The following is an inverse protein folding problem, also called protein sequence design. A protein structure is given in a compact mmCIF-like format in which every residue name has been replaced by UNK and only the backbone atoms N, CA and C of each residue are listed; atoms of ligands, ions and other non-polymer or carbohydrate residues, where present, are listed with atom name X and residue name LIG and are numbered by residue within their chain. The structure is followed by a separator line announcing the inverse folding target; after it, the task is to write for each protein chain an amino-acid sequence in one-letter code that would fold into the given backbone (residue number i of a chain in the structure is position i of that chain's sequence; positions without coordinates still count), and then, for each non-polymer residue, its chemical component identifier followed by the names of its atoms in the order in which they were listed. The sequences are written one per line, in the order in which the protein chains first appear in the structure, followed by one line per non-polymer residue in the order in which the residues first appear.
data_IF_938065045303
#
_entry.id   IF_938065045303
#
_cell.length_a   1.000
_cell.length_b   1.000
_cell.length_c   1.000
_cell.angle_alpha   90.00
_cell.angle_beta   90.00
_cell.angle_gamma   90.00
#
_symmetry.space_group_name_H-M   'P 1'
#
loop_
_entity.id
_entity.type
_entity.pdbx_description
1 polymer ?
#
# COMPACT_ATOMS: atom_id res chain seq x y z
N UNK A 1 -0.96 16.83 -2.82
CA UNK A 1 -0.99 15.47 -2.34
C UNK A 1 -0.26 14.51 -3.25
N UNK A 2 -0.06 13.68 -2.20
CA UNK A 2 1.26 12.78 -2.50
C UNK A 2 0.71 11.53 -2.63
N UNK A 3 1.53 10.50 -3.60
CA UNK A 3 1.41 9.29 -3.74
C UNK A 3 2.52 8.23 -3.51
N UNK A 4 1.86 7.12 -2.33
CA UNK A 4 3.20 6.09 -2.29
C UNK A 4 2.75 4.99 -2.98
N UNK A 5 3.90 4.29 -3.52
CA UNK A 5 3.73 3.02 -4.48
C UNK A 5 3.63 2.12 -3.25
N UNK A 6 2.78 1.55 -2.97
CA UNK A 6 3.02 -0.03 -2.23
C UNK A 6 3.04 -0.80 -2.77
N UNK A 7 4.56 -1.54 -1.90
CA UNK A 7 4.43 -3.11 -2.55
C UNK A 7 4.48 -4.06 -1.45
N UNK A 8 3.44 -4.98 -1.67
CA UNK A 8 3.52 -5.71 -0.85
C UNK A 8 3.64 -7.08 -0.97
N UNK A 9 4.34 -7.98 -0.32
CA UNK A 9 4.85 -9.66 -0.53
C UNK A 9 3.79 -10.07 0.23
N UNK A 10 2.92 -10.26 -0.06
CA UNK A 10 1.92 -10.98 0.62
C UNK A 10 1.77 -12.79 0.44
N UNK A 11 2.17 -13.45 2.05
CA UNK A 11 2.32 -14.59 1.82
C UNK A 11 1.10 -15.24 1.21
N UNK A 12 1.64 -16.74 -0.01
CA UNK A 12 0.49 -17.73 -0.49
C UNK A 12 -0.48 -17.92 0.69
N UNK A 13 -1.60 -17.82 0.00
CA UNK A 13 -2.76 -18.80 0.45
C UNK A 13 -3.11 -17.61 1.64
N UNK A 14 -2.91 -16.63 1.65
CA UNK A 14 -3.17 -15.24 2.54
C UNK A 14 -3.69 -14.16 1.72
N UNK A 15 -3.97 -14.26 0.56
CA UNK A 15 -4.73 -12.71 -0.26
C UNK A 15 -5.73 -12.57 -0.24
N UNK A 16 -6.76 -13.46 0.20
CA UNK A 16 -7.95 -13.48 0.38
C UNK A 16 -8.17 -12.28 1.76
N UNK A 17 -7.50 -12.77 2.53
CA UNK A 17 -6.64 -11.80 4.13
C UNK A 17 -6.97 -10.64 4.15
N UNK A 18 -5.82 -10.57 3.21
CA UNK A 18 -4.86 -9.45 2.80
C UNK A 18 -5.86 -8.52 1.94
N UNK A 19 -6.70 -8.80 0.85
CA UNK A 19 -7.62 -8.02 0.37
C UNK A 19 -8.73 -7.12 1.34
N UNK A 20 -9.01 -8.00 2.18
CA UNK A 20 -10.12 -7.14 3.55
C UNK A 20 -9.65 -6.13 3.93
N UNK A 21 -7.87 -6.51 4.73
CA UNK A 21 -7.19 -5.31 5.08
C UNK A 21 -7.47 -4.10 4.17
N UNK A 22 -7.41 -4.07 2.71
CA UNK A 22 -6.84 -3.26 2.06
C UNK A 22 -8.28 -2.60 2.14
N UNK A 23 -9.22 -3.42 2.05
CA UNK A 23 -10.36 -3.04 1.67
C UNK A 23 -11.00 -2.01 2.77
N UNK A 24 -10.35 -1.56 4.19
CA UNK A 24 -10.18 -0.89 5.21
C UNK A 24 -9.14 0.34 5.45
N UNK A 25 -8.11 0.17 4.55
CA UNK A 25 -6.70 0.82 3.96
C UNK A 25 -7.41 2.09 3.72
N UNK A 26 -7.58 2.77 2.62
CA UNK A 26 -7.96 3.70 2.44
C UNK A 26 -8.93 4.61 3.50
N UNK A 27 -10.21 3.54 3.43
CA UNK A 27 -11.44 4.30 4.14
C UNK A 27 -10.70 4.71 5.98
N UNK A 28 -9.66 3.94 5.93
CA UNK A 28 -9.40 4.46 7.59
C UNK A 28 -8.57 5.58 7.66
N UNK A 29 -7.72 5.79 6.52
CA UNK A 29 -6.85 7.05 6.05
C UNK A 29 -7.43 8.12 6.17
N UNK A 30 -8.62 7.88 5.40
CA UNK A 30 -9.23 9.14 4.72
C UNK A 30 -10.58 9.48 5.74
N UNK A 31 -11.23 8.86 6.82
CA UNK A 31 -11.55 9.00 7.77
C UNK A 31 -10.66 9.86 8.74
N UNK A 32 -9.67 9.64 9.41
CA UNK A 32 -8.93 10.17 10.16
C UNK A 32 -8.47 11.49 9.62
N UNK A 33 -8.46 11.92 8.71
CA UNK A 33 -8.03 12.80 7.68
C UNK A 33 -6.55 12.94 6.94
N UNK A 34 -6.45 12.05 6.79
CA UNK A 34 -4.80 11.76 6.42
C UNK A 34 -5.13 11.06 4.73
N UNK A 35 -5.56 10.16 4.57
CA UNK A 35 -5.81 10.09 3.08
C UNK A 35 -6.42 11.47 2.00
N UNK A 36 -5.91 11.36 0.98
CA UNK A 36 -7.11 12.03 -0.06
C UNK A 36 -7.98 11.35 -0.18
N UNK A 37 -9.02 12.49 -1.23
CA UNK A 37 -10.38 12.00 -1.19
C UNK A 37 -10.55 10.78 -2.28
N UNK A 38 -9.34 11.05 -3.23
CA UNK A 38 -9.29 10.12 -4.16
C UNK A 38 -8.60 8.84 -4.33
N UNK A 39 -9.42 7.45 -3.93
CA UNK A 39 -9.51 5.73 -3.53
C UNK A 39 -7.95 5.42 -4.17
N UNK A 40 -7.36 4.96 -3.58
CA UNK A 40 -6.12 4.01 -3.87
C UNK A 40 -6.64 3.34 -5.00
N UNK A 41 -5.84 3.17 -6.15
CA UNK A 41 -5.67 1.74 -6.94
C UNK A 41 -4.98 1.16 -6.32
N UNK A 42 -5.74 -0.44 -6.62
CA UNK A 42 -4.69 -1.64 -6.54
C UNK A 42 -4.89 -2.55 -7.23
N UNK A 43 -3.59 -3.15 -7.20
CA UNK A 43 -3.51 -4.45 -8.40
C UNK A 43 -2.50 -5.27 -7.91
N UNK A 44 -3.32 -6.39 -8.30
CA UNK A 44 -2.79 -7.64 -7.73
C UNK A 44 -1.79 -8.45 -8.52
N UNK A 45 -0.67 -9.40 -8.40
CA UNK A 45 0.03 -9.55 -9.48
C UNK A 45 0.74 -11.07 -8.84
N UNK A 46 1.72 -11.54 -8.95
CA UNK A 46 2.75 -12.41 -8.84
C UNK A 46 4.22 -11.72 -9.30
N UNK A 47 5.01 -12.31 -8.40
CA UNK A 47 6.83 -12.54 -8.75
C UNK A 47 7.56 -13.53 -8.60
N UNK A 48 8.85 -13.84 -9.27
CA UNK A 48 9.43 -15.18 -8.93
C UNK A 48 8.06 -16.39 -9.24
N UNK A 49 8.58 -17.33 -8.65
CA UNK A 49 7.87 -18.57 -8.78
C UNK A 49 6.66 -18.62 -8.49
N UNK A 50 5.10 -17.70 -9.03
CA UNK A 50 4.12 -17.51 -8.65
C UNK A 50 3.57 -16.86 -7.47
N UNK A 51 4.72 -16.06 -6.47
CA UNK A 51 4.72 -15.66 -5.90
C UNK A 51 3.52 -14.20 -4.96
N UNK A 52 2.82 -14.44 -4.13
CA UNK A 52 1.80 -12.92 -4.83
C UNK A 52 2.41 -12.30 -4.33
N UNK A 53 1.82 -11.02 -4.61
CA UNK A 53 2.16 -9.81 -4.87
C UNK A 53 0.87 -8.50 -4.72
N UNK A 54 0.79 -7.65 -4.29
CA UNK A 54 0.14 -6.52 -4.03
C UNK A 54 0.90 -5.10 -4.51
N UNK A 55 0.01 -4.12 -5.26
CA UNK A 55 0.81 -2.79 -5.52
C UNK A 55 -0.35 -1.87 -5.20
N UNK A 56 -0.35 -0.56 -4.40
CA UNK A 56 -1.64 0.20 -4.03
C UNK A 56 -0.79 1.47 -4.21
N UNK A 57 -1.21 2.40 -5.23
CA UNK A 57 -0.88 3.41 -5.14
C UNK A 57 -2.15 4.42 -4.06
N UNK A 58 -1.27 4.89 -3.60
CA UNK A 58 -2.45 5.33 -2.21
C UNK A 58 -2.14 7.11 -2.67
N UNK A 59 -2.64 7.51 -2.25
CA UNK A 59 -2.59 9.20 -2.31
C UNK A 59 -3.09 9.75 -0.70
N UNK A 60 -1.71 10.62 -0.46
CA UNK A 60 -2.20 10.98 0.74
C UNK A 60 -2.47 12.69 0.93
N UNK A 61 -3.27 13.70 1.57
CA UNK A 61 -3.32 15.16 1.90
C UNK A 61 -1.90 15.60 1.37
N UNK A 62 -0.99 14.84 2.41
CA UNK A 62 0.14 15.90 2.19
C UNK A 62 1.46 14.96 2.67
N UNK A 63 2.66 15.61 3.03
CA UNK A 63 3.69 14.83 3.18
C UNK A 63 3.74 14.58 4.41
N UNK A 64 3.13 14.80 5.04
CA UNK A 64 3.12 14.50 6.85
C UNK A 64 2.33 13.26 7.16
N UNK A 65 1.36 13.09 6.74
CA UNK A 65 0.02 12.25 6.40
C UNK A 65 1.15 10.75 6.91
N UNK A 66 1.86 10.24 6.28
CA UNK A 66 2.51 8.62 6.46
C UNK A 66 3.53 8.60 7.75
N UNK A 67 3.77 9.62 8.15
CA UNK A 67 4.47 9.77 9.65
C UNK A 67 3.10 9.71 10.60
N UNK A 68 2.45 10.51 10.55
CA UNK A 68 1.45 11.01 11.48
C UNK A 68 0.10 9.58 11.36
N UNK A 69 0.47 8.61 11.16
CA UNK A 69 -0.59 7.64 10.62
C UNK A 69 -0.01 6.70 11.50
N UNK A 70 1.92 6.63 12.01
CA UNK A 70 2.02 5.63 12.59
C UNK A 70 1.79 5.83 13.93
N UNK A 71 0.91 6.77 14.56
CA UNK A 71 0.70 7.35 15.87
C UNK A 71 -0.58 7.05 15.96
N UNK A 72 -1.27 6.61 15.19
CA UNK A 72 -3.08 6.58 15.23
C UNK A 72 -3.44 5.04 15.18
N UNK A 73 -4.11 4.92 16.51
CA UNK A 73 -4.48 3.31 17.13
C UNK A 73 -5.41 2.89 15.97
N UNK A 74 -5.92 3.40 15.18
CA UNK A 74 -6.94 3.34 14.27
C UNK A 74 -6.51 2.67 12.69
N UNK A 75 -5.03 3.07 12.29
CA UNK A 75 -4.24 2.85 11.52
C UNK A 75 -3.84 1.61 11.82
N UNK A 76 -3.00 1.89 12.90
CA UNK A 76 -2.34 0.79 13.59
C UNK A 76 -3.09 -0.59 13.47
N UNK A 77 -4.27 -0.57 13.88
CA UNK A 77 -5.18 -1.43 13.91
C UNK A 77 -5.33 -2.34 12.32
N UNK A 78 -4.83 -1.28 11.35
CA UNK A 78 -5.14 -1.96 9.89
C UNK A 78 -3.57 -2.51 9.56
N UNK A 79 -2.46 -1.41 10.01
CA UNK A 79 -1.34 -2.16 9.11
C UNK A 79 -0.49 -2.95 9.84
N UNK A 80 -0.78 -3.06 11.22
CA UNK A 80 0.27 -4.34 12.22
C UNK A 80 -0.76 -6.36 11.09
N UNK A 81 -2.19 -6.05 11.62
CA UNK A 81 -1.94 -7.23 10.32
C UNK A 81 -1.89 -7.58 9.20
N UNK A 82 -1.79 -6.08 8.29
CA UNK A 82 -1.03 -6.15 6.97
C UNK A 82 0.52 -7.16 7.07
N UNK A 83 1.09 -6.22 8.33
CA UNK A 83 2.74 -6.28 8.07
C UNK A 83 2.45 -7.77 8.56
N UNK A 84 1.66 -8.26 9.22
CA UNK A 84 1.86 -9.89 9.57
C UNK A 84 1.68 -10.97 8.63
N UNK A 85 0.87 -10.46 7.51
CA UNK A 85 0.78 -11.42 6.20
C UNK A 85 1.63 -11.39 5.08
N UNK A 86 2.69 -10.18 5.38
CA UNK A 86 3.88 -10.25 4.33
C UNK A 86 5.06 -10.70 4.57
N UNK A 87 6.24 -11.19 4.07
CA UNK A 87 7.20 -11.54 4.14
C UNK A 87 8.46 -11.00 3.39
N UNK A 88 9.60 -11.38 3.68
CA UNK A 88 10.65 -11.06 2.64
C UNK A 88 10.55 -12.25 1.59
N UNK A 89 11.18 -11.95 0.79
CA UNK A 89 11.74 -12.56 -0.29
C UNK A 89 13.30 -11.93 -1.35
N UNK A 90 14.06 -12.86 -1.54
CA UNK A 90 15.19 -12.81 -1.96
C UNK A 90 15.96 -11.51 -1.60
N UNK A 91 16.04 -11.15 -0.08
CA UNK A 91 16.83 -9.90 0.21
C UNK A 91 15.91 -8.80 0.62
N UNK A 92 14.28 -8.45 -0.13
CA UNK A 92 13.85 -7.56 -0.28
C UNK A 92 12.84 -7.68 0.93
N UNK A 93 12.63 -6.73 1.25
CA UNK A 93 11.29 -6.46 2.69
C UNK A 93 10.23 -6.90 1.87
N UNK A 94 9.74 -6.59 3.00
CA UNK A 94 7.96 -7.44 3.21
C UNK A 94 7.32 -6.00 2.74
N UNK A 95 7.56 -5.31 2.66
CA UNK A 95 6.76 -3.98 2.59
C UNK A 95 7.58 -2.65 1.85
N UNK A 96 7.74 -2.10 0.67
CA UNK A 96 8.17 -0.79 0.19
C UNK A 96 7.40 0.13 0.08
N UNK A 97 7.37 1.51 0.10
CA UNK A 97 6.36 2.62 0.46
C UNK A 97 7.24 3.40 -0.38
N UNK A 98 7.67 3.56 -1.67
CA UNK A 98 8.61 4.32 -2.26
C UNK A 98 7.38 5.64 -2.48
N UNK A 99 7.98 7.00 -2.67
CA UNK A 99 7.02 8.16 -2.93
C UNK A 99 6.97 8.34 -4.82
N UNK A 100 5.92 8.61 -4.98
CA UNK A 100 6.14 8.56 -6.98
C UNK A 100 5.00 9.74 -6.94
N UNK A 101 5.39 10.50 -8.12
CA UNK A 101 4.41 11.38 -8.88
C UNK A 101 3.92 10.98 -10.21
N UNK A 102 3.23 11.36 -10.93
CA UNK A 102 2.87 11.13 -12.39
C UNK A 102 3.76 12.30 -13.00
N UNK A 103 4.21 11.85 -14.19
CA UNK A 103 5.11 11.82 -15.17
C UNK A 103 3.75 12.57 -16.14
N UNK A 104 4.22 13.33 -17.59
CA UNK A 104 4.00 13.11 -18.86
C UNK A 104 5.45 12.79 -19.91
N UNK A 105 5.51 11.69 -20.59
CA UNK A 105 6.12 10.97 -21.20
C UNK A 105 6.29 11.19 -22.67
N UNK A 106 6.41 11.57 -23.90
CA UNK A 106 6.07 12.10 -25.56
C UNK A 106 6.93 10.97 -25.90
N UNK A 107 5.44 9.94 -26.08
CA UNK A 107 6.28 8.66 -26.95
C UNK A 107 6.47 8.36 -28.44
N UNK A 108 7.67 8.25 -28.99
CA UNK A 108 8.03 7.90 -30.23
C UNK A 108 7.08 7.59 -31.03
N UNK A 109 6.78 7.85 -32.31
CA UNK A 109 6.34 7.36 -33.20
C UNK A 109 6.79 6.40 -33.84
#
# INVERSE_FOLDING_TARGET
MVTSLCIYRVKAGWENAFKKLLAKHWPTLRRVGLGADKPSTIYQGSEGEKQPIFVELLNWKDEQGAGHAHELPDVMAVWEPMGKLCESRAGRPPMEFPVVEPIEVRFER
#
